data_IF_000706382226
#
_entry.id   IF_000706382226
#
_cell.length_a   1.000
_cell.length_b   1.000
_cell.length_c   1.000
_cell.angle_alpha   90.00
_cell.angle_beta   90.00
_cell.angle_gamma   90.00
#
_symmetry.space_group_name_H-M   'P 1'
#
loop_
_entity.id
_entity.type
_entity.pdbx_description
1 polymer ?
#
# COMPACT_ATOMS: atom_id res chain seq x y z
N UNK A 1 -1.06 13.46 -9.32
CA UNK A 1 -0.39 12.27 -8.75
C UNK A 1 -0.96 10.66 -8.70
N UNK A 2 -0.48 10.25 -7.95
CA UNK A 2 -0.86 8.41 -8.16
C UNK A 2 -1.79 8.47 -7.05
N UNK A 3 -3.00 7.98 -7.06
CA UNK A 3 -3.91 7.37 -5.74
C UNK A 3 -3.38 6.13 -5.26
N UNK A 4 -3.95 5.97 -4.18
CA UNK A 4 -4.01 3.91 -3.39
C UNK A 4 -4.90 3.72 -4.18
N UNK A 5 -4.60 2.35 -4.47
CA UNK A 5 -5.50 1.30 -4.93
C UNK A 5 -5.99 0.43 -4.20
N UNK A 6 -7.63 0.47 -3.79
CA UNK A 6 -8.06 -0.31 -3.05
C UNK A 6 -9.24 -1.33 -3.67
N UNK A 7 -9.39 -2.65 -3.43
CA UNK A 7 -8.35 -3.42 -2.45
C UNK A 7 -6.93 -3.48 -3.54
N UNK A 8 -5.72 -3.99 -3.01
CA UNK A 8 -4.66 -4.59 -3.28
C UNK A 8 -4.23 -5.50 -2.60
N UNK A 9 -3.74 -6.47 -3.20
CA UNK A 9 -3.12 -7.75 -3.10
C UNK A 9 -1.80 -7.54 -2.69
N UNK A 10 -1.00 -7.51 -1.20
CA UNK A 10 0.64 -7.98 -0.89
C UNK A 10 0.48 -9.18 -0.07
N UNK A 11 1.77 -9.78 -1.09
CA UNK A 11 2.08 -10.82 0.24
C UNK A 11 0.63 -11.96 0.60
N UNK A 12 0.12 -12.14 -0.22
CA UNK A 12 -1.47 -13.01 -0.99
C UNK A 12 -2.29 -12.36 0.84
N UNK A 13 -2.68 -11.36 1.16
CA UNK A 13 -3.34 -10.63 2.06
C UNK A 13 -3.54 -9.31 1.08
N UNK A 14 -5.17 -9.22 1.26
CA UNK A 14 -6.03 -8.26 0.83
C UNK A 14 -6.21 -6.74 1.36
N UNK A 15 -5.57 -5.76 1.15
CA UNK A 15 -5.89 -4.50 1.89
C UNK A 15 -6.67 -3.76 1.35
N UNK A 16 -7.65 -3.27 2.08
CA UNK A 16 -8.32 -2.21 2.00
C UNK A 16 -8.15 -0.52 2.29
N UNK A 17 -7.43 -0.71 2.64
CA UNK A 17 -6.50 0.46 3.69
C UNK A 17 -5.07 0.76 3.51
N UNK A 18 -4.20 1.35 3.98
CA UNK A 18 -2.36 1.97 4.20
C UNK A 18 -2.69 1.13 5.30
N UNK A 19 -1.52 0.17 4.86
CA UNK A 19 -0.91 -1.15 5.66
C UNK A 19 0.44 -0.24 6.36
N UNK A 20 0.90 -1.19 7.84
CA UNK A 20 1.94 -0.89 7.96
C UNK A 20 2.55 -2.16 7.97
N UNK A 21 2.43 -3.07 7.36
CA UNK A 21 3.15 -4.56 6.87
C UNK A 21 4.55 -3.96 6.46
N UNK A 22 5.47 -4.72 6.80
CA UNK A 22 6.89 -4.52 6.19
C UNK A 22 7.66 -3.35 6.20
N UNK A 23 7.03 -1.88 6.84
CA UNK A 23 7.61 -1.07 7.09
C UNK A 23 8.26 -0.60 8.43
N UNK A 24 9.72 -0.89 8.65
CA UNK A 24 10.24 -0.63 9.61
C UNK A 24 10.39 0.15 10.17
N UNK A 25 9.94 1.75 10.03
CA UNK A 25 9.51 3.06 10.57
C UNK A 25 8.28 3.67 10.88
N UNK A 26 7.57 2.36 11.43
CA UNK A 26 6.09 2.66 11.60
C UNK A 26 5.11 3.77 10.77
N UNK A 27 5.68 3.91 9.15
CA UNK A 27 4.89 4.10 8.45
C UNK A 27 4.40 3.44 7.68
N UNK A 28 2.69 3.98 7.40
CA UNK A 28 1.72 3.40 6.47
C UNK A 28 2.03 3.70 5.30
N UNK A 29 1.70 2.35 4.47
CA UNK A 29 1.51 2.67 2.69
C UNK A 29 0.65 2.14 2.33
N UNK A 30 0.26 2.48 1.11
CA UNK A 30 -0.37 1.55 0.60
C UNK A 30 0.17 1.53 -1.35
N UNK A 31 -0.64 0.46 -1.52
CA UNK A 31 0.07 0.26 -3.49
C UNK A 31 -0.89 1.28 -4.54
N UNK A 32 0.26 1.33 -5.46
CA UNK A 32 -0.60 2.15 -6.43
C UNK A 32 -1.56 1.19 -7.57
N UNK A 33 -1.60 0.01 -7.35
CA UNK A 33 -2.36 -0.63 -8.60
C UNK A 33 -2.97 -2.21 -7.60
N UNK A 34 -3.73 -2.80 -8.30
CA UNK A 34 -4.66 -4.10 -7.72
C UNK A 34 -3.84 -5.07 -6.91
N UNK A 35 -3.02 -5.23 -7.55
CA UNK A 35 -1.89 -5.93 -7.25
C UNK A 35 -0.26 -5.78 -7.11
N UNK A 36 0.20 -5.97 -6.19
CA UNK A 36 1.44 -5.13 -5.60
C UNK A 36 2.83 -6.24 -5.98
N UNK A 37 2.08 -7.04 -5.66
CA UNK A 37 3.37 -8.35 -5.98
C UNK A 37 3.49 -8.00 -7.69
N UNK A 38 2.66 -7.70 -8.88
CA UNK A 38 3.40 -7.66 -9.73
C UNK A 38 4.11 -6.20 -9.89
N UNK A 39 3.78 -5.11 -10.01
CA UNK A 39 3.58 -4.01 -10.07
C UNK A 39 4.56 -3.40 -9.14
N UNK A 40 4.79 -3.92 -7.78
CA UNK A 40 5.82 -3.25 -6.82
C UNK A 40 5.82 -1.87 -6.48
N UNK A 41 4.72 -0.97 -6.87
CA UNK A 41 4.50 -0.03 -6.79
C UNK A 41 3.52 0.60 -6.10
N UNK A 42 3.93 1.35 -5.02
CA UNK A 42 3.43 1.91 -3.45
C UNK A 42 3.73 3.01 -3.52
N UNK A 43 3.47 3.75 -2.29
CA UNK A 43 3.53 5.05 -1.89
C UNK A 43 3.30 4.81 -0.23
N UNK A 44 4.20 6.04 0.22
CA UNK A 44 3.69 5.99 1.85
C UNK A 44 2.69 6.86 1.93
N UNK A 45 1.86 6.23 2.81
CA UNK A 45 0.52 6.99 3.70
C UNK A 45 0.81 8.10 4.34
N UNK A 46 0.61 9.26 4.21
CA UNK A 46 1.16 10.54 5.19
C UNK A 46 0.15 10.62 6.03
N UNK A 47 0.18 10.61 7.52
CA UNK A 47 -0.41 11.10 8.68
C UNK A 47 -1.73 11.78 8.45
N UNK A 48 -1.95 12.61 7.30
CA UNK A 48 -2.53 13.89 6.73
C UNK A 48 -3.58 13.01 5.34
N UNK A 49 -4.02 12.04 5.09
CA UNK A 49 -4.79 11.81 4.33
C UNK A 49 -5.82 10.74 4.75
#
# INVERSE_FOLDING_TARGET
PPKCTFPFTFKQRTFEQCTKEDYVLNRSWCSLTSNYNTDRKWKQCSPLQ
#
